data_IF_674531982745
#
_entry.id   IF_674531982745
#
_cell.length_a   1.000
_cell.length_b   1.000
_cell.length_c   1.000
_cell.angle_alpha   90.00
_cell.angle_beta   90.00
_cell.angle_gamma   90.00
#
_symmetry.space_group_name_H-M   'P 1'
#
loop_
_entity.id
_entity.type
_entity.pdbx_description
1 polymer ?
#
# COMPACT_ATOMS: atom_id res chain seq x y z
N UNK A 1 1.09 14.89 19.84
CA UNK A 1 0.64 16.00 20.04
C UNK A 1 1.64 16.20 21.51
N UNK A 2 2.51 17.46 21.54
CA UNK A 2 2.80 18.27 22.78
C UNK A 2 1.86 19.47 23.16
N UNK A 3 1.30 19.89 23.71
CA UNK A 3 0.20 21.13 23.70
C UNK A 3 1.27 22.01 24.22
N UNK A 4 1.07 23.00 23.38
CA UNK A 4 2.56 24.20 23.18
C UNK A 4 3.68 24.15 22.18
N UNK A 5 3.71 23.14 22.19
CA UNK A 5 5.05 22.75 20.97
C UNK A 5 4.79 23.17 19.13
N UNK A 6 3.30 22.75 18.80
CA UNK A 6 3.05 23.25 17.84
C UNK A 6 2.54 24.12 17.59
N UNK A 7 2.42 24.42 16.01
CA UNK A 7 1.88 26.09 15.61
C UNK A 7 0.58 26.09 16.47
N UNK A 8 -0.12 27.14 17.40
CA UNK A 8 -1.66 27.64 17.75
C UNK A 8 -2.11 27.18 16.63
N UNK A 9 -3.24 26.38 16.30
CA UNK A 9 -4.30 26.28 15.08
C UNK A 9 -5.37 26.86 16.34
N UNK A 10 -6.62 26.81 15.52
CA UNK A 10 -7.55 27.44 16.29
C UNK A 10 -8.68 27.17 15.01
N UNK A 11 -9.81 26.50 15.54
CA UNK A 11 -11.46 26.29 15.12
C UNK A 11 -12.40 26.81 15.84
N UNK A 12 -13.67 26.39 15.42
CA UNK A 12 -14.66 27.11 16.00
C UNK A 12 -15.56 25.73 16.23
N UNK A 13 -16.35 25.90 17.90
CA UNK A 13 -17.50 25.07 17.98
C UNK A 13 -19.09 26.31 17.75
N UNK A 14 -19.69 25.83 16.85
CA UNK A 14 -21.13 27.17 16.87
C UNK A 14 -21.93 26.10 17.15
N UNK A 15 -23.06 27.02 17.65
CA UNK A 15 -24.40 26.52 18.38
C UNK A 15 -25.73 26.89 16.84
N UNK A 16 -25.83 25.24 16.53
CA UNK A 16 -27.17 25.69 15.56
C UNK A 16 -28.17 25.12 15.66
N UNK A 17 -29.12 25.91 16.03
CA UNK A 17 -30.01 25.27 16.60
C UNK A 17 -30.40 25.11 18.12
N UNK A 18 -30.46 23.94 18.19
CA UNK A 18 -30.25 23.35 19.86
C UNK A 18 -28.96 22.46 20.08
N UNK A 19 -27.87 22.12 19.06
CA UNK A 19 -27.11 21.47 18.80
C UNK A 19 -25.53 22.13 18.81
N UNK A 20 -24.63 21.74 19.57
CA UNK A 20 -22.76 21.98 19.45
C UNK A 20 -22.45 21.35 17.70
N UNK A 21 -21.86 22.05 17.04
CA UNK A 21 -21.47 21.42 15.75
C UNK A 21 -19.67 22.33 15.71
N UNK A 22 -18.78 21.65 14.94
CA UNK A 22 -17.41 21.67 15.04
C UNK A 22 -16.84 22.25 13.76
N UNK A 23 -16.34 23.21 13.45
CA UNK A 23 -15.86 24.16 12.04
C UNK A 23 -14.66 24.48 12.04
N UNK A 24 -13.70 24.17 11.09
CA UNK A 24 -12.56 24.59 10.70
C UNK A 24 -12.56 25.70 9.88
N UNK A 25 -12.55 26.58 9.80
CA UNK A 25 -12.86 27.64 8.71
C UNK A 25 -11.25 27.65 7.95
N UNK A 26 -10.02 27.86 8.83
CA UNK A 26 -8.19 27.68 7.80
C UNK A 26 -8.33 26.07 7.08
N UNK A 27 -9.08 25.43 7.71
CA UNK A 27 -8.58 24.15 7.02
C UNK A 27 -9.42 23.50 6.19
N UNK A 28 -11.01 24.10 6.20
CA UNK A 28 -11.54 24.16 4.57
C UNK A 28 -11.72 25.10 3.68
N UNK A 29 -10.76 25.82 3.50
CA UNK A 29 -10.28 26.68 2.47
C UNK A 29 -9.04 26.05 2.10
N UNK A 30 -8.63 25.46 0.37
CA UNK A 30 -7.36 24.72 -0.21
C UNK A 30 -7.18 25.78 -0.93
N UNK A 31 -5.76 25.90 -0.65
CA UNK A 31 -4.56 26.56 -1.35
C UNK A 31 -4.29 25.55 -2.32
N UNK A 32 -3.99 26.30 -3.52
CA UNK A 32 -2.96 25.29 -4.88
C UNK A 32 -1.83 25.35 -4.46
N UNK A 33 -0.66 24.60 -5.27
CA UNK A 33 0.74 24.36 -5.21
C UNK A 33 1.14 25.49 -5.13
N UNK A 34 1.07 26.92 -5.30
CA UNK A 34 1.79 28.02 -5.22
C UNK A 34 1.14 28.72 -4.36
N UNK A 35 0.43 28.40 -3.22
CA UNK A 35 -0.25 29.35 -2.04
C UNK A 35 -1.07 30.44 -2.71
N UNK A 36 -1.50 29.86 -3.44
CA UNK A 36 -3.18 30.47 -3.42
C UNK A 36 -4.07 29.95 -3.60
N UNK A 37 -5.45 30.95 -2.98
CA UNK A 37 -6.67 30.14 -2.98
C UNK A 37 -7.24 29.18 -4.51
N UNK A 38 -7.27 27.84 -4.28
CA UNK A 38 -7.78 27.33 -5.12
C UNK A 38 -9.26 27.43 -5.44
N UNK A 39 -9.45 28.17 -6.98
CA UNK A 39 -10.10 28.20 -7.29
C UNK A 39 -11.06 28.04 -8.43
N UNK A 40 -12.02 27.76 -8.75
CA UNK A 40 -12.65 26.87 -10.21
C UNK A 40 -13.05 28.10 -10.54
N UNK A 41 -13.02 27.91 -12.37
CA UNK A 41 -13.93 28.72 -13.31
C UNK A 41 -14.70 27.74 -13.92
N UNK A 42 -15.83 28.05 -13.63
CA UNK A 42 -16.91 26.98 -14.57
C UNK A 42 -17.01 27.15 -16.12
N UNK A 43 -17.47 26.20 -16.81
CA UNK A 43 -17.01 26.06 -18.55
C UNK A 43 -17.84 27.24 -18.90
N UNK A 44 -18.05 28.39 -19.22
CA UNK A 44 -18.78 29.36 -19.70
C UNK A 44 -19.06 30.28 -19.29
N UNK A 45 -18.36 30.41 -17.58
CA UNK A 45 -18.53 31.61 -17.06
C UNK A 45 -17.58 33.13 -17.35
N UNK A 46 -18.17 34.28 -17.21
CA UNK A 46 -17.16 35.44 -17.18
C UNK A 46 -15.84 35.34 -16.20
N UNK A 47 -14.93 35.90 -16.63
CA UNK A 47 -13.63 36.02 -15.61
C UNK A 47 -13.54 35.70 -13.82
N UNK A 48 -14.85 36.65 -13.94
CA UNK A 48 -15.60 37.33 -12.71
C UNK A 48 -15.99 35.56 -11.41
N UNK A 49 -16.33 35.26 -12.51
CA UNK A 49 -17.50 34.06 -11.54
C UNK A 49 -16.37 32.74 -11.21
N UNK A 50 -15.36 33.07 -10.09
CA UNK A 50 -14.31 32.44 -9.87
C UNK A 50 -15.03 31.89 -8.30
N UNK A 51 -15.24 30.57 -8.45
CA UNK A 51 -15.66 29.77 -6.86
C UNK A 51 -14.47 28.98 -6.11
N UNK A 52 -14.46 29.42 -5.21
CA UNK A 52 -13.52 28.67 -4.22
C UNK A 52 -13.28 27.26 -4.07
N UNK A 53 -12.32 26.78 -3.90
CA UNK A 53 -12.66 25.62 -3.84
C UNK A 53 -12.74 24.92 -2.52
N UNK A 54 -13.58 24.50 -1.84
CA UNK A 54 -13.67 24.48 -0.22
C UNK A 54 -13.44 22.77 0.11
N UNK A 55 -13.07 22.75 0.78
CA UNK A 55 -12.79 21.27 1.62
C UNK A 55 -13.70 21.18 2.85
N UNK A 56 -15.14 20.41 2.23
CA UNK A 56 -16.20 20.41 3.03
C UNK A 56 -16.28 19.60 4.27
N UNK A 57 -15.19 18.80 4.54
CA UNK A 57 -14.94 18.10 5.64
C UNK A 57 -14.74 18.30 6.93
N UNK A 58 -14.32 19.66 6.61
CA UNK A 58 -13.98 20.48 7.66
C UNK A 58 -15.57 21.24 8.25
N UNK A 59 -16.48 21.33 7.46
CA UNK A 59 -17.46 22.35 7.45
C UNK A 59 -18.35 21.35 8.29
N UNK A 60 -18.93 21.71 9.86
CA UNK A 60 -19.70 20.75 10.62
C UNK A 60 -19.56 19.35 10.49
N UNK A 61 -18.42 18.86 10.44
CA UNK A 61 -17.58 17.36 10.69
C UNK A 61 -18.15 16.83 12.12
N UNK A 62 -18.74 15.55 12.07
CA UNK A 62 -18.81 14.58 12.72
C UNK A 62 -17.70 14.77 14.19
N UNK A 63 -17.85 14.86 15.19
CA UNK A 63 -17.40 14.65 16.34
C UNK A 63 -15.96 13.70 16.25
N UNK A 64 -16.55 12.68 15.46
CA UNK A 64 -15.76 11.64 15.80
C UNK A 64 -14.99 11.46 14.88
N UNK A 65 -15.13 12.10 13.99
CA UNK A 65 -13.95 12.12 12.77
C UNK A 65 -12.96 13.08 13.02
N UNK A 66 -13.86 14.75 13.41
CA UNK A 66 -13.16 15.78 13.94
C UNK A 66 -12.00 15.45 14.94
N UNK A 67 -11.93 14.82 16.03
CA UNK A 67 -11.06 14.37 17.21
C UNK A 67 -9.50 13.51 16.65
N UNK A 68 -9.55 13.73 15.03
CA UNK A 68 -8.15 12.56 14.61
C UNK A 68 -7.34 13.57 14.30
N UNK A 69 -7.96 14.81 14.00
CA UNK A 69 -7.03 15.88 13.74
C UNK A 69 -7.32 17.48 14.67
N UNK A 70 -7.87 17.46 15.35
CA UNK A 70 -7.86 18.51 16.09
C UNK A 70 -8.39 17.66 17.85
N UNK A 71 -6.99 17.93 18.21
CA UNK A 71 -7.58 17.96 19.98
C UNK A 71 -7.65 19.27 20.74
N UNK A 72 -8.93 19.85 21.32
CA UNK A 72 -9.16 20.90 21.94
C UNK A 72 -8.37 21.05 23.25
N UNK A 73 -7.56 21.87 23.12
CA UNK A 73 -6.41 21.98 24.45
C UNK A 73 -6.52 23.75 24.57
N UNK A 74 -7.07 24.37 25.76
CA UNK A 74 -6.35 25.44 26.11
C UNK A 74 -6.06 25.29 27.53
N UNK A 75 -5.69 26.34 27.58
CA UNK A 75 -4.08 26.07 29.12
C UNK A 75 -5.18 27.00 30.43
N UNK A 76 -6.11 28.11 29.93
CA UNK A 76 -7.32 28.53 30.28
C UNK A 76 -8.51 28.02 31.09
N UNK A 77 -8.68 26.68 30.43
CA UNK A 77 -9.66 26.29 30.38
C UNK A 77 -9.73 24.79 31.24
N UNK A 78 -10.00 24.51 32.21
CA UNK A 78 -9.79 23.56 32.89
C UNK A 78 -11.07 22.07 32.49
N UNK A 79 -11.90 22.37 31.80
CA UNK A 79 -12.99 21.66 31.09
C UNK A 79 -12.99 21.50 29.60
N UNK A 80 -11.43 22.04 29.22
CA UNK A 80 -11.42 21.99 27.58
C UNK A 80 -12.30 20.71 26.72
N UNK A 81 -12.13 19.66 27.62
CA UNK A 81 -12.67 17.97 27.36
C UNK A 81 -14.10 18.01 26.33
N UNK A 82 -15.31 19.15 27.08
CA UNK A 82 -16.28 19.47 26.81
C UNK A 82 -16.68 19.71 25.07
N UNK A 83 -15.52 20.10 24.75
CA UNK A 83 -15.45 20.30 23.05
C UNK A 83 -15.13 19.47 22.39
N UNK A 84 -14.60 18.58 22.88
CA UNK A 84 -14.51 17.27 21.74
C UNK A 84 -16.57 16.62 21.55
N UNK A 85 -17.30 16.97 21.76
CA UNK A 85 -18.62 16.99 21.81
C UNK A 85 -18.48 15.22 21.74
N UNK A 86 -17.70 14.43 21.91
CA UNK A 86 -17.96 12.94 21.72
C UNK A 86 -18.80 12.68 23.24
N UNK A 87 -19.61 11.51 22.94
CA UNK A 87 -20.67 10.71 23.81
C UNK A 87 -19.16 10.27 25.01
N UNK A 88 -18.16 10.09 24.97
CA UNK A 88 -17.02 9.49 26.14
C UNK A 88 -15.80 10.47 25.27
N UNK A 89 -15.80 11.28 26.03
CA UNK A 89 -14.17 12.40 25.52
C UNK A 89 -13.01 11.87 25.81
N UNK A 90 -12.31 11.64 24.83
CA UNK A 90 -11.03 10.60 24.95
C UNK A 90 -9.36 11.76 25.87
N UNK A 91 -8.59 11.09 26.59
CA UNK A 91 -7.85 11.68 27.19
C UNK A 91 -6.65 11.84 26.00
N UNK A 92 -6.00 12.93 26.25
CA UNK A 92 -4.31 13.42 25.51
C UNK A 92 -3.38 12.23 24.87
N UNK A 93 -3.25 11.84 25.82
CA UNK A 93 -3.06 9.96 25.90
C UNK A 93 -3.44 9.21 24.74
N UNK A 94 -4.77 9.16 24.93
CA UNK A 94 -5.24 8.82 23.83
C UNK A 94 -5.10 8.96 22.44
N UNK A 95 -5.36 10.32 22.54
CA UNK A 95 -5.69 11.41 21.37
C UNK A 95 -3.81 10.95 20.23
N UNK A 96 -3.09 11.32 21.43
CA UNK A 96 -1.83 10.74 21.00
C UNK A 96 -1.17 9.75 20.42
N UNK A 97 -2.78 8.40 20.76
CA UNK A 97 -2.52 6.83 19.97
C UNK A 97 -3.36 6.66 18.56
N UNK A 98 -4.18 7.89 18.46
CA UNK A 98 -4.94 7.88 16.85
C UNK A 98 -4.44 8.21 16.19
N UNK A 99 -4.42 7.33 15.19
CA UNK A 99 -3.80 7.78 13.72
C UNK A 99 -4.48 9.20 13.56
N UNK A 100 -3.59 9.95 12.52
CA UNK A 100 -4.16 11.14 12.06
C UNK A 100 -4.76 10.52 10.43
N UNK A 101 -6.21 10.98 10.68
CA UNK A 101 -6.46 10.48 8.99
C UNK A 101 -7.46 11.68 8.40
N UNK A 102 -6.87 11.69 7.15
CA UNK A 102 -6.79 13.17 5.88
C UNK A 102 -8.07 13.02 6.01
N UNK A 103 -8.50 14.57 5.15
CA UNK A 103 -10.15 14.73 4.87
C UNK A 103 -10.42 13.81 3.52
N UNK A 104 -8.77 13.46 3.08
CA UNK A 104 -9.39 12.55 1.86
C UNK A 104 -9.69 11.04 2.23
N UNK A 105 -9.75 10.72 3.42
CA UNK A 105 -9.48 9.34 3.68
C UNK A 105 -11.08 9.52 3.73
N UNK A 106 -11.63 10.11 4.57
CA UNK A 106 -13.34 10.29 4.54
C UNK A 106 -13.54 10.75 3.22
N UNK A 107 -13.49 11.57 1.99
CA UNK A 107 -13.73 11.69 0.58
C UNK A 107 -13.63 10.05 0.32
N UNK A 108 -12.94 9.42 0.13
CA UNK A 108 -12.89 8.08 -0.60
C UNK A 108 -13.72 7.10 0.26
N UNK A 109 -14.37 7.68 1.30
CA UNK A 109 -15.40 6.69 1.94
C UNK A 109 -14.26 5.19 2.93
N UNK A 110 -13.26 5.87 3.04
CA UNK A 110 -11.83 4.64 3.59
C UNK A 110 -12.34 4.65 5.22
N UNK A 111 -12.21 3.34 5.58
CA UNK A 111 -12.15 3.08 6.70
C UNK A 111 -11.37 1.78 7.48
N UNK A 112 -10.78 2.18 8.21
CA UNK A 112 -9.71 1.60 9.37
C UNK A 112 -10.82 0.13 9.71
N UNK A 113 -9.87 -0.96 9.40
CA UNK A 113 -10.52 -2.57 9.65
C UNK A 113 -9.74 -2.93 11.06
N UNK A 114 -8.79 -2.50 11.54
CA UNK A 114 -8.40 -2.50 12.57
C UNK A 114 -7.87 -1.28 13.79
N UNK A 115 -8.69 -1.51 14.82
CA UNK A 115 -8.55 -0.38 15.57
C UNK A 115 -7.53 -0.52 16.80
N UNK A 116 -6.62 0.50 17.11
CA UNK A 116 -5.39 0.69 17.36
C UNK A 116 -5.21 0.74 18.54
N UNK A 117 -4.30 -0.59 18.39
CA UNK A 117 -3.20 -0.34 19.36
C UNK A 117 -1.66 -0.97 19.16
N UNK A 118 -1.38 0.42 18.04
CA UNK A 118 -0.22 0.14 17.24
C UNK A 118 0.66 0.61 18.16
N UNK A 119 0.63 1.20 19.32
CA UNK A 119 1.56 1.68 20.33
C UNK A 119 2.82 1.07 20.37
N UNK A 120 3.01 -0.17 20.56
CA UNK A 120 3.65 -1.37 21.17
C UNK A 120 3.27 -2.21 20.18
N UNK A 121 4.58 -2.41 19.37
CA UNK A 121 4.07 -3.59 18.21
C UNK A 121 5.97 -4.38 18.85
N UNK A 122 5.13 -5.63 18.73
CA UNK A 122 6.54 -6.64 18.80
C UNK A 122 6.70 -7.29 17.41
N UNK A 123 7.72 -7.49 16.52
CA UNK A 123 8.08 -8.20 15.52
C UNK A 123 6.88 -7.49 14.50
N UNK A 124 5.95 -7.45 14.02
CA UNK A 124 5.22 -6.80 12.93
C UNK A 124 3.97 -6.46 13.55
N UNK A 125 3.46 -5.46 12.78
CA UNK A 125 2.18 -4.89 12.78
C UNK A 125 1.64 -5.16 11.46
N UNK A 126 -0.07 -5.76 11.10
CA UNK A 126 -0.79 -5.61 10.01
C UNK A 126 -1.94 -4.17 10.01
N UNK A 127 -1.87 -3.66 9.12
CA UNK A 127 -3.10 -2.49 8.88
C UNK A 127 -3.55 -2.40 8.26
N UNK A 128 -4.63 -2.29 8.25
CA UNK A 128 -5.80 -3.04 6.77
C UNK A 128 -6.61 -1.38 6.79
N UNK A 129 -6.77 -1.64 5.37
CA UNK A 129 -7.38 0.45 5.17
C UNK A 129 -8.91 -0.52 3.80
N UNK A 130 -10.18 -0.74 4.46
CA UNK A 130 -11.11 -1.16 3.61
C UNK A 130 -11.73 0.25 3.06
N UNK A 131 -11.78 -0.20 1.51
CA UNK A 131 -12.51 1.09 0.85
C UNK A 131 -13.64 0.87 0.07
N UNK A 132 -14.46 1.17 -0.70
CA UNK A 132 -15.43 0.68 -1.60
C UNK A 132 -15.29 0.52 -3.07
N UNK A 133 -14.09 1.00 -3.59
CA UNK A 133 -13.50 1.04 -4.70
C UNK A 133 -12.00 0.73 -4.63
N UNK A 134 -11.60 -0.05 -5.71
CA UNK A 134 -9.86 -0.10 -5.84
C UNK A 134 -9.17 0.73 -5.39
N UNK A 135 -8.21 1.44 -4.62
CA UNK A 135 -6.75 2.25 -4.73
C UNK A 135 -5.59 1.93 -4.88
N UNK A 136 -4.71 3.28 -5.44
CA UNK A 136 -3.92 2.96 -5.46
C UNK A 136 -2.90 3.36 -4.13
N UNK A 137 -1.92 2.68 -3.83
CA UNK A 137 -1.60 3.38 -2.56
C UNK A 137 0.04 3.80 -2.56
N UNK A 138 0.30 4.47 -2.44
CA UNK A 138 1.85 4.60 -1.95
C UNK A 138 2.11 4.76 -0.22
N UNK A 139 3.14 4.60 0.24
CA UNK A 139 3.93 4.57 1.81
C UNK A 139 4.68 5.34 1.51
N UNK A 140 5.08 6.11 2.81
CA UNK A 140 6.50 6.35 3.66
C UNK A 140 6.14 5.68 4.80
N UNK A 141 7.19 4.90 4.95
CA UNK A 141 8.26 4.34 6.42
C UNK A 141 9.60 4.81 6.73
N UNK A 142 9.39 6.20 7.70
CA UNK A 142 10.79 6.36 8.49
C UNK A 142 10.60 6.73 9.97
N UNK A 143 11.69 6.51 10.85
CA UNK A 143 11.73 6.83 12.48
C UNK A 143 11.64 8.58 12.22
N UNK A 144 10.54 8.36 14.05
CA UNK A 144 10.55 9.94 14.11
C UNK A 144 11.71 11.06 13.93
N UNK A 145 13.31 10.28 13.68
CA UNK A 145 14.29 10.86 14.08
C UNK A 145 14.91 11.38 12.96
N UNK A 146 14.40 10.40 12.01
CA UNK A 146 14.70 10.55 10.47
C UNK A 146 13.79 11.71 9.62
N UNK A 147 14.40 12.02 8.67
CA UNK A 147 14.06 12.60 7.64
C UNK A 147 12.73 11.86 7.21
N UNK A 148 11.87 12.57 6.53
CA UNK A 148 10.69 11.59 5.77
C UNK A 148 11.01 10.88 4.63
N UNK A 149 11.80 11.71 3.79
CA UNK A 149 12.09 11.64 2.34
C UNK A 149 13.25 10.06 2.78
N UNK A 150 13.63 9.62 3.91
CA UNK A 150 14.20 8.76 3.84
C UNK A 150 13.91 7.21 3.55
N UNK A 151 14.04 6.40 2.49
CA UNK A 151 13.37 5.39 2.44
C UNK A 151 14.15 4.47 2.66
N UNK A 152 15.29 4.60 3.61
CA UNK A 152 15.88 2.99 3.85
C UNK A 152 14.72 1.99 4.96
N UNK A 153 14.15 2.73 5.52
CA UNK A 153 12.88 1.40 5.74
C UNK A 153 11.50 1.47 4.68
N UNK A 154 11.83 1.88 3.60
CA UNK A 154 10.73 1.27 2.23
C UNK A 154 10.79 -0.33 2.42
N UNK A 155 11.36 -0.97 2.32
CA UNK A 155 11.57 -2.31 2.48
C UNK A 155 11.05 -3.66 3.71
N UNK A 156 10.89 -2.55 5.02
CA UNK A 156 10.52 -2.50 5.90
C UNK A 156 8.61 -2.45 6.04
N UNK A 157 8.19 -2.70 4.64
CA UNK A 157 6.66 -2.17 4.45
C UNK A 157 6.29 -3.03 3.77
N UNK A 158 5.45 -4.23 3.60
CA UNK A 158 4.81 -5.20 2.71
C UNK A 158 3.27 -4.82 2.26
N UNK A 159 2.90 -3.83 1.36
CA UNK A 159 1.63 -3.58 0.92
C UNK A 159 1.23 -4.41 -0.32
N UNK A 160 -0.18 -4.72 -0.21
CA UNK A 160 -0.63 -5.10 -1.24
C UNK A 160 -2.58 -5.10 -1.12
N UNK A 161 -3.34 -5.58 -2.09
CA UNK A 161 -4.19 -5.13 -1.89
C UNK A 161 -5.27 -6.71 -2.13
N UNK A 162 -6.21 -7.29 -0.61
CA UNK A 162 -6.90 -8.04 -0.64
C UNK A 162 -8.26 -8.51 -1.05
N UNK A 163 -8.71 -9.47 -0.79
CA UNK A 163 -10.00 -9.59 -1.86
C UNK A 163 -9.92 -9.40 -3.71
N UNK A 164 -10.35 -10.57 -3.46
CA UNK A 164 -11.38 -10.38 -5.40
C UNK A 164 -11.05 -9.17 -6.55
N UNK A 165 -12.27 -8.19 -5.29
CA UNK A 165 -12.09 -6.49 -5.46
C UNK A 165 -11.46 -5.58 -4.78
N UNK A 166 -9.86 -5.98 -4.77
CA UNK A 166 -9.22 -5.29 -4.16
C UNK A 166 -9.51 -4.00 -3.33
N UNK A 167 -10.48 -3.99 -2.79
CA UNK A 167 -10.93 -3.00 -1.74
C UNK A 167 -10.67 -3.33 -0.05
N UNK A 168 -9.51 -3.67 -0.03
CA UNK A 168 -8.83 -4.21 1.57
C UNK A 168 -7.50 -3.90 1.21
N UNK A 169 -6.71 -2.34 1.24
CA UNK A 169 -5.36 -2.08 0.97
C UNK A 169 -4.53 -2.92 2.96
N UNK A 170 -3.66 -3.30 2.33
CA UNK A 170 -3.69 -4.68 3.72
C UNK A 170 -1.39 -3.92 3.98
N UNK A 171 -1.18 -3.44 5.10
CA UNK A 171 0.10 -2.82 4.85
C UNK A 171 0.35 -3.65 5.88
N UNK A 172 1.55 -4.68 6.08
CA UNK A 172 2.52 -5.20 7.12
C UNK A 172 3.48 -4.65 7.29
N UNK A 173 3.99 -4.25 8.37
CA UNK A 173 5.52 -3.29 8.86
C UNK A 173 6.15 -4.59 9.62
N UNK A 174 6.98 -4.59 9.37
CA UNK A 174 8.15 -5.19 10.16
C UNK A 174 9.32 -4.42 10.43
N UNK A 175 9.70 -3.52 11.20
CA UNK A 175 10.45 -2.73 11.54
C UNK A 175 12.52 -3.99 12.19
N UNK A 176 13.22 -3.44 11.19
CA UNK A 176 14.44 -4.02 11.80
C UNK A 176 15.10 -3.34 13.15
N UNK A 177 15.06 -2.03 13.73
CA UNK A 177 15.63 -1.54 14.83
C UNK A 177 14.33 -1.45 15.90
N UNK A 178 14.70 -1.38 16.79
CA UNK A 178 13.67 -0.66 17.72
C UNK A 178 13.48 0.53 18.26
N UNK A 179 12.35 1.42 18.23
CA UNK A 179 12.01 2.78 18.03
C UNK A 179 10.52 2.80 17.79
N UNK A 180 10.36 4.42 17.57
CA UNK A 180 9.11 5.11 17.58
C UNK A 180 9.08 5.88 15.71
N UNK A 181 8.01 5.17 14.87
CA UNK A 181 8.34 5.39 13.24
C UNK A 181 6.91 5.76 12.98
N UNK A 182 7.02 6.29 11.92
CA UNK A 182 5.55 6.84 11.19
C UNK A 182 5.69 5.97 9.78
N UNK A 183 4.69 6.13 10.00
CA UNK A 183 4.10 5.18 8.67
C UNK A 183 2.83 6.10 8.15
N UNK A 184 3.27 6.97 6.91
CA UNK A 184 2.59 7.91 5.88
C UNK A 184 1.93 6.97 4.85
N UNK A 185 0.71 7.16 4.53
CA UNK A 185 0.05 6.23 3.43
C UNK A 185 -0.52 7.17 2.71
N UNK A 186 -0.48 6.96 1.30
CA UNK A 186 -1.06 7.74 0.21
C UNK A 186 -1.99 6.89 -0.37
N UNK A 187 -2.75 8.01 -0.99
CA UNK A 187 -3.55 6.73 -2.13
C UNK A 187 -4.90 7.80 -2.39
N UNK A 188 -5.26 7.38 -3.81
CA UNK A 188 -6.12 7.89 -4.50
C UNK A 188 -7.06 6.56 -5.69
N UNK A 189 -8.75 6.86 -5.62
CA UNK A 189 -9.12 6.34 -6.40
C UNK A 189 -9.01 5.59 -7.28
N UNK A 190 -8.37 3.95 -8.03
CA UNK A 190 -8.09 3.87 -9.52
C UNK A 190 -8.57 4.65 -10.34
N UNK A 191 -10.13 5.28 -10.71
CA UNK A 191 -10.93 5.52 -11.22
C UNK A 191 -10.90 7.32 -11.56
N UNK A 192 -9.80 7.71 -10.56
CA UNK A 192 -9.55 9.41 -10.26
C UNK A 192 -8.34 9.21 -11.06
N UNK A 193 -7.79 8.15 -11.53
CA UNK A 193 -6.42 8.69 -11.67
C UNK A 193 -6.47 8.68 -13.37
N UNK A 194 -6.02 9.79 -13.76
CA UNK A 194 -6.19 10.11 -15.25
C UNK A 194 -4.85 10.14 -16.19
N UNK A 195 -4.47 8.66 -16.82
CA UNK A 195 -2.96 8.75 -17.28
C UNK A 195 -2.05 7.98 -16.20
N UNK A 196 -1.02 7.53 -17.38
CA UNK A 196 0.17 7.01 -16.29
C UNK A 196 0.77 7.64 -15.86
N UNK A 197 1.10 8.72 -16.07
CA UNK A 197 1.66 9.84 -15.46
C UNK A 197 1.36 10.69 -14.09
N UNK A 198 0.00 10.36 -13.85
CA UNK A 198 -0.64 11.02 -12.69
C UNK A 198 -0.18 10.29 -11.47
N UNK A 199 1.10 10.91 -10.85
CA UNK A 199 1.40 10.39 -9.35
C UNK A 199 0.70 11.43 -8.72
N UNK A 200 0.06 12.40 -8.87
CA UNK A 200 -0.46 13.19 -7.98
C UNK A 200 -1.33 11.96 -6.85
N UNK A 201 -1.28 11.55 -5.18
CA UNK A 201 -2.12 11.05 -4.71
C UNK A 201 -2.09 11.94 -3.49
N UNK A 202 -3.43 11.49 -3.20
CA UNK A 202 -3.74 13.04 -1.59
C UNK A 202 -2.80 11.70 -0.22
N UNK A 203 -2.62 12.18 0.64
CA UNK A 203 -2.50 11.94 1.86
C UNK A 203 -3.61 11.33 2.58
N UNK A 204 -3.48 10.31 3.41
CA UNK A 204 -4.73 9.23 3.65
C UNK A 204 -4.27 9.21 5.31
N UNK A 205 -3.54 8.89 5.67
CA UNK A 205 -3.15 8.76 7.04
C UNK A 205 -1.70 8.89 7.71
N UNK A 206 -1.75 9.22 8.76
CA UNK A 206 -0.32 8.90 9.42
C UNK A 206 -0.44 8.17 10.43
N UNK A 207 -0.11 6.98 10.82
CA UNK A 207 0.23 6.00 11.79
C UNK A 207 1.64 6.22 12.72
N UNK A 208 1.49 6.43 14.16
CA UNK A 208 2.59 6.25 14.43
C UNK A 208 2.46 4.71 15.12
N UNK A 209 3.77 4.29 15.01
CA UNK A 209 4.16 2.95 15.39
C UNK A 209 5.73 3.10 16.15
N UNK A 210 5.45 2.67 17.39
CA UNK A 210 6.74 2.33 18.17
C UNK A 210 7.01 1.03 18.67
N UNK A 211 7.80 0.20 17.72
CA UNK A 211 8.59 -0.65 18.15
C UNK A 211 9.05 -0.83 19.11
N UNK A 212 8.70 -2.19 20.12
CA UNK A 212 9.67 -2.52 21.55
C UNK A 212 10.12 -4.03 20.90
N UNK A 213 10.23 -4.86 20.17
CA UNK A 213 10.94 -5.60 20.02
C UNK A 213 11.02 -6.50 18.51
N UNK A 214 12.41 -6.78 18.06
CA UNK A 214 12.47 -7.08 16.62
C UNK A 214 12.89 -8.74 16.10
N UNK A 215 12.62 -9.15 15.14
CA UNK A 215 13.34 -10.43 14.75
C UNK A 215 14.11 -10.05 14.20
N UNK A 216 15.72 -10.56 14.57
CA UNK A 216 16.93 -10.34 14.08
C UNK A 216 17.22 -11.21 12.66
N UNK A 217 16.65 -12.22 12.52
CA UNK A 217 16.46 -13.26 10.72
C UNK A 217 15.48 -12.60 10.27
N UNK A 218 14.84 -11.37 9.98
CA UNK A 218 14.30 -10.60 8.62
C UNK A 218 15.25 -10.55 7.62
N UNK A 219 14.65 -11.19 7.05
CA UNK A 219 15.26 -10.73 5.46
C UNK A 219 14.61 -9.71 4.40
N UNK A 220 15.04 -8.73 3.79
CA UNK A 220 14.34 -7.25 3.21
C UNK A 220 14.12 -7.87 2.59
N UNK A 221 12.67 -7.14 2.14
CA UNK A 221 11.59 -7.67 0.90
C UNK A 221 12.07 -6.27 -0.25
N UNK A 222 12.30 -7.02 -2.10
CA UNK A 222 12.75 -6.21 -2.70
C UNK A 222 11.57 -4.74 -2.69
N UNK A 223 12.20 -4.03 -3.31
CA UNK A 223 11.67 -2.43 -3.56
C UNK A 223 10.44 -2.35 -4.52
N UNK A 224 9.57 -1.66 -3.93
CA UNK A 224 8.42 -1.76 -5.30
C UNK A 224 7.91 -0.71 -4.92
N UNK A 225 7.21 -0.02 -5.70
CA UNK A 225 6.77 1.75 -5.89
C UNK A 225 5.00 0.98 -6.29
N UNK A 226 4.37 0.61 -6.17
CA UNK A 226 3.45 -0.12 -6.18
C UNK A 226 2.68 -0.89 -5.35
N UNK A 227 1.61 -1.25 -4.59
CA UNK A 227 1.04 -2.07 -4.13
C UNK A 227 2.00 -3.66 -4.66
N UNK A 228 1.92 -4.63 -4.18
CA UNK A 228 2.55 -6.33 -4.62
C UNK A 228 0.89 -6.87 -4.72
N UNK A 229 0.98 -8.11 -6.26
CA UNK A 229 -0.03 -8.66 -6.51
C UNK A 229 -0.56 -7.74 -8.01
N UNK A 230 -1.63 -7.92 -8.20
CA UNK A 230 -2.37 -7.53 -9.62
C UNK A 230 -2.77 -6.21 -9.62
N UNK A 231 -2.04 -5.90 -10.91
CA UNK A 231 -2.29 -4.42 -10.90
C UNK A 231 -3.26 -3.63 -11.92
N UNK A 232 -4.10 -2.82 -11.89
CA UNK A 232 -4.99 -2.26 -12.41
C UNK A 232 -5.39 -2.81 -13.57
N UNK A 233 -3.90 -2.84 -14.54
CA UNK A 233 -3.85 -3.45 -15.93
C UNK A 233 -4.27 -5.24 -16.38
N UNK A 234 -3.90 -5.62 -15.49
CA UNK A 234 -4.06 -6.69 -15.34
C UNK A 234 -6.00 -7.16 -15.53
N UNK A 235 -6.68 -6.22 -14.37
CA UNK A 235 -8.12 -6.50 -15.16
C UNK A 235 -8.37 -5.57 -15.68
N UNK A 236 -7.73 -4.64 -16.37
CA UNK A 236 -8.17 -3.57 -17.72
C UNK A 236 -7.96 -5.08 -18.77
N UNK A 237 -6.74 -5.46 -18.79
CA UNK A 237 -7.00 -6.92 -19.84
C UNK A 237 -7.61 -8.30 -20.19
N UNK A 238 -8.48 -8.11 -18.84
CA UNK A 238 -9.78 -9.58 -18.21
C UNK A 238 -8.93 -10.42 -18.26
N UNK A 239 -7.77 -10.67 -17.39
CA UNK A 239 -7.01 -11.76 -17.04
C UNK A 239 -7.84 -12.03 -15.67
N UNK A 240 -7.41 -13.56 -15.61
CA UNK A 240 -7.85 -14.43 -14.44
C UNK A 240 -6.44 -15.19 -14.23
N UNK A 241 -6.05 -14.48 -12.57
CA UNK A 241 -5.06 -15.30 -11.83
C UNK A 241 -5.26 -16.58 -11.28
N UNK A 242 -4.86 -17.74 -11.79
CA UNK A 242 -5.39 -19.41 -11.39
C UNK A 242 -4.62 -19.70 -10.49
N UNK A 243 -5.34 -20.31 -9.27
CA UNK A 243 -4.86 -21.20 -8.01
C UNK A 243 -3.87 -20.37 -7.26
N UNK A 244 -4.10 -18.84 -7.17
CA UNK A 244 -2.85 -18.49 -6.44
C UNK A 244 -4.12 -16.95 -6.24
N UNK A 245 -4.10 -17.03 -4.60
CA UNK A 245 -4.64 -15.39 -4.12
C UNK A 245 -3.75 -14.72 -3.44
N UNK A 246 -2.85 -14.81 -3.19
CA UNK A 246 -1.85 -13.67 -2.12
C UNK A 246 -0.70 -13.66 -3.47
N UNK A 247 -0.10 -12.48 -3.19
CA UNK A 247 0.92 -11.73 -4.09
C UNK A 247 2.19 -12.64 -3.50
N UNK A 248 2.59 -13.21 -2.17
CA UNK A 248 3.58 -14.19 -2.05
C UNK A 248 3.27 -15.87 -1.89
N UNK A 249 4.14 -16.30 -2.80
CA UNK A 249 4.63 -17.16 -3.20
C UNK A 249 6.02 -17.84 -2.62
N UNK A 250 5.69 -18.89 -1.60
CA UNK A 250 6.54 -19.47 -0.67
C UNK A 250 6.98 -20.55 -1.84
N UNK A 251 8.44 -21.06 -1.61
CA UNK A 251 9.40 -21.77 -2.05
C UNK A 251 10.66 -22.47 -1.39
N UNK A 252 10.69 -23.74 -1.70
CA UNK A 252 11.90 -24.92 -0.67
C UNK A 252 12.57 -24.66 -2.10
N UNK A 253 14.19 -24.50 -1.54
CA UNK A 253 15.40 -24.44 -2.28
C UNK A 253 15.26 -25.90 -2.77
N UNK A 254 15.18 -26.05 -4.08
CA UNK A 254 15.42 -27.34 -5.30
C UNK A 254 13.97 -27.36 -5.78
N UNK A 255 12.90 -27.00 -5.03
CA UNK A 255 11.54 -26.66 -5.83
C UNK A 255 10.96 -25.56 -7.09
N UNK A 256 10.13 -26.05 -7.50
CA UNK A 256 9.90 -24.90 -8.69
C UNK A 256 8.39 -25.00 -8.39
N UNK A 257 7.87 -23.79 -8.39
CA UNK A 257 5.80 -23.12 -9.18
C UNK A 257 5.50 -22.99 -10.30
N UNK A 258 4.37 -23.35 -10.37
CA UNK A 258 3.62 -22.56 -11.52
C UNK A 258 2.76 -21.53 -11.10
N UNK A 259 3.09 -20.10 -12.12
CA UNK A 259 1.75 -19.37 -12.13
C UNK A 259 0.94 -19.04 -13.32
N UNK A 260 -0.15 -19.14 -13.26
CA UNK A 260 -1.05 -19.50 -14.60
C UNK A 260 -1.93 -18.51 -14.77
N UNK A 261 -1.94 -17.54 -15.66
CA UNK A 261 -2.72 -16.69 -16.01
C UNK A 261 -4.09 -17.20 -17.11
N UNK A 262 -5.35 -16.92 -17.23
CA UNK A 262 -6.28 -17.38 -17.96
C UNK A 262 -6.73 -15.86 -18.59
N UNK A 263 -6.77 -16.52 -19.83
CA UNK A 263 -7.61 -15.31 -20.58
C UNK A 263 -8.57 -15.89 -21.70
N UNK A 264 -10.13 -14.81 -21.67
CA UNK A 264 -11.23 -15.53 -22.19
C UNK A 264 -10.51 -15.05 -24.05
N UNK A 265 -10.39 -14.22 -24.05
CA UNK A 265 -10.94 -13.72 -25.86
C UNK A 265 -9.62 -13.82 -26.60
N UNK A 266 -8.08 -13.26 -25.96
CA UNK A 266 -6.94 -12.71 -27.05
C UNK A 266 -5.80 -13.08 -26.74
N UNK A 267 -4.95 -13.26 -27.57
CA UNK A 267 -2.86 -13.81 -27.15
C UNK A 267 -3.01 -12.62 -26.86
N UNK A 268 -2.25 -12.77 -25.41
CA UNK A 268 -1.21 -12.24 -24.90
C UNK A 268 0.09 -11.89 -24.75
N UNK A 269 0.70 -10.60 -25.14
CA UNK A 269 2.06 -10.90 -24.99
C UNK A 269 2.55 -10.61 -23.40
N UNK A 270 3.16 -11.71 -22.93
CA UNK A 270 3.95 -11.85 -21.47
C UNK A 270 5.12 -11.92 -21.19
N UNK A 271 5.74 -10.67 -20.83
CA UNK A 271 7.49 -11.01 -20.11
C UNK A 271 7.44 -10.60 -18.80
N UNK A 272 8.02 -12.28 -18.38
CA UNK A 272 8.43 -12.46 -16.71
C UNK A 272 9.73 -11.81 -16.68
N UNK A 273 10.08 -10.82 -15.21
CA UNK A 273 11.43 -10.51 -15.11
C UNK A 273 11.78 -11.15 -13.35
N UNK A 274 12.37 -11.57 -13.07
CA UNK A 274 12.60 -11.67 -11.27
C UNK A 274 14.15 -11.00 -11.01
N UNK A 275 13.92 -10.26 -10.39
CA UNK A 275 15.21 -9.61 -9.34
C UNK A 275 15.22 -9.96 -8.18
N UNK A 276 16.37 -10.13 -7.74
CA UNK A 276 17.03 -9.79 -6.41
C UNK A 276 16.30 -9.13 -5.18
N UNK A 277 16.97 -9.10 -3.89
CA UNK A 277 16.77 -8.05 -3.27
C UNK A 277 17.04 -5.95 -3.67
N UNK A 278 18.22 -6.71 -3.86
CA UNK A 278 18.74 -5.35 -4.59
C UNK A 278 18.23 -4.74 -6.04
N UNK A 279 17.61 -5.40 -6.67
CA UNK A 279 17.01 -5.07 -8.20
C UNK A 279 17.84 -5.62 -9.17
N UNK A 280 18.81 -6.31 -8.83
CA UNK A 280 19.51 -7.14 -9.69
C UNK A 280 18.31 -8.33 -10.63
N UNK A 281 18.54 -8.20 -12.04
CA UNK A 281 18.00 -9.27 -12.40
C UNK A 281 18.37 -10.69 -12.98
N UNK A 282 17.90 -11.69 -12.77
CA UNK A 282 18.36 -12.82 -12.33
C UNK A 282 17.86 -13.79 -13.71
N UNK A 283 19.03 -14.11 -14.65
CA UNK A 283 18.98 -15.07 -15.69
C UNK A 283 19.87 -16.16 -15.98
N UNK A 284 19.80 -16.39 -17.04
CA UNK A 284 20.52 -17.68 -16.84
C UNK A 284 21.08 -17.74 -18.41
N UNK A 285 22.43 -18.16 -18.17
CA UNK A 285 23.30 -18.07 -18.84
C UNK A 285 23.88 -19.40 -19.60
N UNK A 286 23.22 -19.93 -20.77
CA UNK A 286 23.54 -20.74 -21.61
C UNK A 286 24.75 -21.13 -22.42
N UNK A 287 25.71 -20.22 -22.57
CA UNK A 287 26.90 -20.30 -23.32
C UNK A 287 28.06 -21.50 -23.20
N UNK A 288 27.50 -22.51 -21.99
CA UNK A 288 28.31 -23.43 -21.02
C UNK A 288 27.31 -24.53 -20.94
N UNK A 289 28.08 -25.88 -20.86
CA UNK A 289 27.50 -27.22 -20.73
C UNK A 289 26.69 -27.50 -19.40
N UNK A 290 26.98 -26.36 -19.08
CA UNK A 290 26.07 -26.27 -16.99
C UNK A 290 25.35 -24.37 -16.80
N UNK A 291 24.58 -24.29 -16.86
CA UNK A 291 23.48 -23.37 -16.77
C UNK A 291 23.78 -22.91 -15.30
N UNK A 292 23.99 -21.74 -15.51
CA UNK A 292 24.20 -20.61 -14.56
C UNK A 292 23.62 -19.53 -14.46
N UNK A 293 22.88 -19.61 -13.26
CA UNK A 293 22.51 -18.49 -12.65
C UNK A 293 23.32 -16.87 -12.64
N UNK A 294 23.12 -16.21 -13.64
CA UNK A 294 23.98 -14.65 -13.42
C UNK A 294 22.75 -13.26 -12.89
N UNK A 295 23.33 -12.68 -12.14
CA UNK A 295 23.32 -11.46 -11.73
C UNK A 295 23.41 -10.48 -12.76
N UNK A 296 22.23 -9.82 -13.41
CA UNK A 296 22.44 -8.30 -14.48
C UNK A 296 22.31 -7.60 -12.97
N UNK A 297 23.48 -6.24 -13.08
CA UNK A 297 23.29 -4.88 -12.34
C UNK A 297 22.35 -3.92 -13.19
N UNK A 298 21.38 -3.00 -13.01
CA UNK A 298 21.40 -2.36 -13.66
C UNK A 298 22.17 -1.21 -13.66
N UNK A 299 22.63 -0.97 -11.95
CA UNK A 299 22.97 0.33 -11.64
C UNK A 299 24.53 0.36 -12.42
N UNK A 300 24.88 -0.48 -12.31
CA UNK A 300 26.36 -0.48 -13.56
C UNK A 300 26.69 -1.53 -14.56
N UNK A 301 26.31 -0.88 -15.49
CA UNK A 301 25.86 -1.18 -16.81
C UNK A 301 27.92 -1.14 -16.97
N UNK A 302 28.58 -2.57 -17.53
CA UNK A 302 29.59 -3.00 -17.77
C UNK A 302 29.93 -1.65 -18.77
N UNK A 303 31.20 -0.80 -18.41
CA UNK A 303 31.80 0.26 -19.77
C UNK A 303 31.78 -0.31 -20.85
N UNK A 304 31.51 0.15 -22.02
CA UNK A 304 32.03 -0.27 -23.23
C UNK A 304 31.58 -1.67 -23.95
N UNK A 305 30.83 -2.27 -23.88
CA UNK A 305 30.74 -3.34 -24.11
C UNK A 305 29.71 -3.28 -25.52
N UNK A 306 30.21 -2.81 -26.98
CA UNK A 306 29.24 -3.00 -27.96
C UNK A 306 28.91 -4.44 -28.20
N UNK A 307 27.84 -4.87 -28.07
CA UNK A 307 27.05 -5.78 -28.58
C UNK A 307 27.78 -6.08 -29.96
N UNK A 308 28.88 -6.77 -30.18
CA UNK A 308 29.09 -7.40 -31.58
C UNK A 308 27.93 -8.52 -31.98
N UNK A 309 27.12 -8.75 -33.03
CA UNK A 309 25.92 -9.19 -33.64
C UNK A 309 25.81 -11.11 -33.07
N UNK A 310 26.27 -11.11 -31.69
CA UNK A 310 26.25 -12.70 -31.64
C UNK A 310 25.25 -12.63 -30.92
N UNK A 311 24.38 -13.86 -31.09
CA UNK A 311 23.15 -13.85 -29.93
C UNK A 311 23.19 -13.60 -28.69
N UNK A 312 23.00 -12.76 -27.56
CA UNK A 312 23.08 -12.90 -26.20
C UNK A 312 22.63 -14.41 -25.68
N UNK A 313 23.75 -15.19 -25.13
CA UNK A 313 23.01 -16.41 -24.22
C UNK A 313 22.57 -16.58 -23.46
N UNK A 314 22.09 -15.54 -22.88
CA UNK A 314 20.82 -15.07 -21.44
C UNK A 314 19.91 -15.20 -21.64
N UNK A 315 18.99 -16.19 -21.43
CA UNK A 315 17.99 -16.37 -21.42
C UNK A 315 17.02 -15.79 -19.82
N UNK A 316 15.56 -15.50 -20.08
CA UNK A 316 15.54 -15.29 -19.08
C UNK A 316 15.05 -16.40 -17.92
N UNK A 317 15.13 -16.34 -16.69
CA UNK A 317 15.51 -17.31 -15.49
C UNK A 317 13.74 -17.91 -15.69
N UNK A 318 12.87 -17.47 -15.57
CA UNK A 318 11.71 -17.69 -15.77
C UNK A 318 11.22 -18.40 -17.32
N UNK A 319 10.00 -19.23 -16.75
CA UNK A 319 9.85 -20.42 -18.34
C UNK A 319 8.95 -20.22 -18.27
N UNK A 320 8.33 -19.92 -19.51
CA UNK A 320 7.12 -19.49 -20.47
C UNK A 320 6.79 -20.15 -20.92
N UNK A 321 5.46 -20.87 -20.38
CA UNK A 321 4.19 -21.72 -21.73
C UNK A 321 3.03 -21.12 -22.61
N UNK A 322 2.94 -20.77 -22.99
CA UNK A 322 1.56 -20.03 -23.58
C UNK A 322 1.15 -21.07 -24.77
N UNK A 323 -0.34 -20.79 -24.26
CA UNK A 323 -1.59 -21.36 -25.41
C UNK A 323 -2.48 -19.75 -25.19
N UNK A 324 -3.30 -20.43 -26.25
CA UNK A 324 -4.32 -19.57 -26.76
C UNK A 324 -4.93 -18.80 -25.62
N UNK A 325 -5.23 -19.41 -24.65
CA UNK A 325 -5.77 -19.18 -23.66
C UNK A 325 -5.37 -19.00 -21.87
N UNK A 326 -3.68 -19.62 -21.70
CA UNK A 326 -3.02 -19.68 -20.58
C UNK A 326 -2.31 -19.46 -21.03
N UNK A 327 -1.30 -18.53 -20.32
CA UNK A 327 0.28 -18.79 -19.76
C UNK A 327 0.68 -19.10 -18.37
N UNK A 328 1.73 -20.06 -18.51
CA UNK A 328 2.28 -20.84 -17.83
C UNK A 328 3.23 -20.32 -17.17
N UNK A 329 3.52 -19.87 -15.81
CA UNK A 329 5.40 -19.24 -15.68
C UNK A 329 5.72 -20.07 -14.95
N UNK A 330 6.95 -21.01 -15.19
CA UNK A 330 7.20 -21.94 -14.30
C UNK A 330 8.65 -21.45 -13.78
N UNK A 331 8.90 -21.18 -12.44
CA UNK A 331 9.68 -20.44 -11.89
C UNK A 331 10.23 -21.74 -10.68
N UNK A 332 11.65 -21.73 -11.26
CA UNK A 332 12.42 -22.66 -10.20
C UNK A 332 13.17 -22.22 -9.14
N UNK A 333 13.41 -22.21 -7.93
CA UNK A 333 13.84 -21.91 -6.92
C UNK A 333 15.13 -21.35 -7.05
N UNK A 334 15.71 -20.06 -7.11
CA UNK A 334 17.06 -19.79 -6.93
C UNK A 334 18.21 -20.60 -5.73
N UNK A 335 19.01 -20.47 -5.66
CA UNK A 335 19.96 -21.77 -5.11
C UNK A 335 20.21 -20.62 -3.81
N UNK A 336 19.77 -19.57 -3.95
CA UNK A 336 20.11 -18.77 -2.77
C UNK A 336 18.85 -18.12 -2.00
N UNK A 337 18.75 -18.68 -0.37
CA UNK A 337 17.45 -18.28 0.51
C UNK A 337 17.41 -17.05 0.51
N UNK A 338 16.22 -16.43 0.16
CA UNK A 338 16.00 -14.73 -0.07
C UNK A 338 14.52 -14.42 -0.32
N UNK A 339 14.31 -13.16 -0.65
CA UNK A 339 13.00 -12.83 -1.03
C UNK A 339 13.89 -12.29 -2.55
N UNK A 340 12.63 -12.37 -3.31
CA UNK A 340 13.12 -12.69 -4.67
C UNK A 340 11.61 -11.56 -4.98
N UNK A 341 11.45 -11.10 -6.22
CA UNK A 341 10.45 -9.94 -6.89
C UNK A 341 10.24 -10.51 -8.39
N UNK A 342 9.07 -11.20 -8.62
CA UNK A 342 9.16 -11.57 -9.73
C UNK A 342 8.09 -10.02 -10.07
N UNK A 343 8.25 -9.82 -11.16
CA UNK A 343 7.07 -8.48 -12.11
C UNK A 343 7.06 -9.08 -13.10
N UNK A 344 5.66 -9.47 -13.91
CA UNK A 344 4.93 -9.65 -15.24
C UNK A 344 4.72 -8.64 -15.69
N UNK A 345 5.34 -8.09 -16.51
CA UNK A 345 4.70 -7.37 -18.06
C UNK A 345 3.71 -7.73 -18.79
N UNK A 346 2.66 -7.37 -19.12
CA UNK A 346 1.79 -7.78 -20.75
C UNK A 346 0.91 -6.94 -20.70
N UNK A 347 0.82 -7.22 -22.38
CA UNK A 347 -0.21 -6.20 -22.95
C UNK A 347 -1.26 -7.13 -24.16
N UNK A 348 -1.91 -6.71 -24.87
CA UNK A 348 -2.36 -7.54 -26.03
C UNK A 348 -1.58 -7.52 -27.22
N UNK A 349 -1.54 -8.68 -27.78
CA UNK A 349 -0.68 -9.06 -28.93
C UNK A 349 -1.09 -7.50 -30.10
N UNK A 350 0.24 -7.00 -30.37
CA UNK A 350 0.31 -5.79 -31.36
C UNK A 350 -0.36 -6.52 -32.67
N UNK A 351 -1.33 -5.83 -33.59
CA UNK A 351 -1.56 -6.52 -34.66
C UNK A 351 -0.40 -5.63 -35.68
N UNK A 352 0.34 -4.68 -35.45
CA UNK A 352 1.18 -3.84 -36.23
C UNK A 352 2.65 -4.25 -35.51
N UNK A 353 3.35 -3.79 -36.25
CA UNK A 353 4.99 -3.72 -35.91
C UNK A 353 4.99 -2.16 -35.67
N UNK A 354 5.46 -2.04 -34.34
CA UNK A 354 6.22 -0.54 -33.86
C UNK A 354 6.09 -0.80 -32.47
N UNK A 355 6.69 0.54 -31.57
CA UNK A 355 6.59 0.73 -30.22
C UNK A 355 5.57 0.45 -29.56
N UNK A 356 5.36 -0.38 -28.55
CA UNK A 356 4.46 -0.49 -28.19
C UNK A 356 4.74 -0.37 -26.27
N UNK A 357 4.09 0.24 -25.52
CA UNK A 357 4.05 0.34 -24.19
C UNK A 357 3.39 -1.06 -23.59
N UNK A 358 4.45 -1.94 -22.63
CA UNK A 358 3.51 -3.13 -22.27
C UNK A 358 3.87 -2.75 -20.59
N UNK A 359 2.63 -2.45 -20.12
CA UNK A 359 2.50 -2.34 -18.98
C UNK A 359 2.76 -3.28 -17.72
N UNK A 360 3.10 -3.10 -16.53
CA UNK A 360 3.11 -4.04 -14.96
C UNK A 360 1.48 -4.61 -15.06
N UNK A 361 1.43 -5.54 -15.30
CA UNK A 361 0.46 -6.52 -15.00
C UNK A 361 0.23 -7.24 -13.28
N UNK A 362 1.44 -7.61 -13.12
CA UNK A 362 1.45 -8.49 -11.80
C UNK A 362 2.89 -8.24 -10.88
N UNK A 363 2.88 -8.38 -9.73
CA UNK A 363 3.94 -8.13 -9.31
C UNK A 363 3.75 -9.62 -8.05
N UNK A 364 4.97 -10.43 -7.63
CA UNK A 364 4.31 -11.44 -6.63
C UNK A 364 6.36 -11.59 -5.54
N UNK A 365 5.68 -11.57 -4.29
CA UNK A 365 7.16 -11.77 -3.79
C UNK A 365 7.44 -13.71 -3.65
N UNK A 366 8.52 -13.70 -4.13
CA UNK A 366 9.07 -15.12 -4.07
C UNK A 366 9.98 -15.51 -2.86
N UNK A 367 9.28 -16.21 -2.34
CA UNK A 367 9.96 -16.46 -0.92
C UNK A 367 10.66 -17.99 -0.96
N UNK A 368 11.92 -17.94 -0.81
CA UNK A 368 12.80 -18.78 -1.02
C UNK A 368 13.19 -19.24 0.63
N UNK A 369 12.72 -20.91 1.20
CA UNK A 369 13.24 -20.90 2.22
C UNK A 369 14.34 -22.42 1.94
N UNK A 370 14.50 -23.01 3.61
CA UNK A 370 15.73 -24.14 3.37
C UNK A 370 14.27 -25.07 3.66
N UNK A 371 14.74 -26.05 3.20
CA UNK A 371 13.72 -27.69 2.93
C UNK A 371 13.92 -28.35 4.13
N UNK A 372 14.79 -27.76 5.22
CA UNK A 372 15.51 -28.27 6.67
C UNK A 372 14.83 -27.50 7.69
N UNK A 373 14.05 -26.57 7.64
CA UNK A 373 13.38 -25.80 8.56
C UNK A 373 12.24 -25.85 8.64
N UNK A 374 11.48 -27.22 8.19
CA UNK A 374 9.91 -27.67 8.45
C UNK A 374 9.52 -28.34 9.55
N UNK A 375 10.19 -28.18 10.63
CA UNK A 375 10.24 -28.61 12.15
C UNK A 375 9.96 -27.40 13.36
N UNK A 376 9.56 -26.11 12.84
CA UNK A 376 9.28 -25.21 13.57
C UNK A 376 8.33 -24.03 12.58
N UNK A 377 7.69 -24.39 12.39
CA UNK A 377 6.45 -23.46 12.44
C UNK A 377 5.01 -24.43 12.84
N UNK A 378 4.78 -24.76 13.60
CA UNK A 378 3.29 -25.17 13.81
C UNK A 378 2.29 -24.36 14.19
N UNK A 379 1.51 -23.93 13.59
CA UNK A 379 -0.16 -23.94 13.53
C UNK A 379 0.10 -22.44 13.85
N UNK A 380 -0.52 -21.65 13.05
CA UNK A 380 -1.40 -20.31 13.06
C UNK A 380 -2.82 -20.68 12.52
N UNK A 381 -3.59 -21.62 13.13
CA UNK A 381 -4.93 -21.80 13.46
C UNK A 381 -5.86 -20.38 13.14
N UNK A 382 -6.52 -20.29 12.59
CA UNK A 382 -7.11 -19.31 12.53
C UNK A 382 -8.69 -19.50 14.11
N UNK A 383 -7.84 -18.28 14.47
CA UNK A 383 -9.18 -18.12 15.49
C UNK A 383 -10.07 -17.25 15.31
N UNK A 384 -11.50 -17.98 14.81
CA UNK A 384 -12.23 -17.53 14.49
C UNK A 384 -13.01 -17.53 15.97
N UNK A 385 -13.34 -16.25 16.29
CA UNK A 385 -14.24 -15.84 17.48
C UNK A 385 -15.05 -16.27 17.30
N UNK A 386 -15.91 -17.56 17.78
CA UNK A 386 -17.29 -18.16 17.53
C UNK A 386 -17.34 -17.63 19.08
N UNK A 387 -17.82 -16.09 19.29
CA UNK A 387 -18.90 -15.94 20.94
C UNK A 387 -20.55 -15.77 20.10
N UNK A 388 -21.13 -17.00 21.02
CA UNK A 388 -22.27 -17.62 21.11
C UNK A 388 -23.10 -16.67 21.19
N UNK A 389 -23.91 -16.45 20.40
CA UNK A 389 -25.90 -15.41 20.31
C UNK A 389 -26.68 -16.48 21.70
N UNK A 390 -26.58 -16.64 22.71
CA UNK A 390 -27.36 -17.08 23.68
C UNK A 390 -28.94 -16.77 23.04
N UNK A 391 -29.93 -17.63 22.55
CA UNK A 391 -31.28 -17.26 22.07
C UNK A 391 -31.50 -17.37 23.70
N UNK A 392 -32.42 -16.01 24.44
CA UNK A 392 -33.10 -16.16 25.55
C UNK A 392 -34.32 -16.65 24.88
N UNK A 393 -34.87 -17.77 25.40
CA UNK A 393 -36.11 -18.38 25.02
C UNK A 393 -36.80 -17.69 26.23
N UNK A 394 -38.03 -16.59 25.48
CA UNK A 394 -38.93 -16.33 26.60
C UNK A 394 -40.11 -17.27 27.03
N UNK A 395 -39.81 -17.29 28.81
CA UNK A 395 -41.41 -18.47 28.91
C UNK A 395 -42.40 -18.00 28.94
N UNK A 396 -43.41 -18.90 27.75
CA UNK A 396 -44.74 -18.46 27.83
C UNK A 396 -45.41 -18.90 29.37
N UNK A 397 -46.24 -17.58 30.41
CA UNK A 397 -47.35 -18.17 30.75
C UNK A 397 -47.72 -16.94 30.91
#
# INVERSE_FOLDING_TARGET
FLPGTLPNHAWNAVCLGESWKLIDCSWAILYDDNDELEVVSKEGDNEDERTLVLNEHFFLTDPDEFILTHFPYRNNEDNYSKWQLLLVPITLRQYNNLPVLSSAFFDYNLRMVNTFSTHFVREMVDIMIRSLSPLRYEWKFYSVNDDENNESHRSEVFCYLKDRQRRLGYFQVRAKQIGPYYLKIYGKPENQIYGEDDDSLDHLATIFINVIEVNANLLDWPRIHVPWGLTPSFHKLGLILLYQNEPIIPLTCGTSTKIVLGTLNESIVTIPHMYDVNGNELLIDQCRDIQYCVLLSRKNPIPGYKLESDESSLIPYVQKEETKQRVIFTINSPNKIGNYKLQIYGGQKPSRKGRYHIPLIASFLIEVRDGLSSTQSSSFSTCLSKSSYSRNKLPIK
#
